data_IF_101948789681
#
_entry.id   IF_101948789681
#
_cell.length_a   1.000
_cell.length_b   1.000
_cell.length_c   1.000
_cell.angle_alpha   90.00
_cell.angle_beta   90.00
_cell.angle_gamma   90.00
#
_symmetry.space_group_name_H-M   'P 1'
#
loop_
_entity.id
_entity.type
_entity.pdbx_description
1 polymer ?
#
# COMPACT_ATOMS: atom_id res chain seq x y z
N UNK A 1 2.34 -1.23 6.91
CA UNK A 1 4.44 -1.68 7.13
C UNK A 1 5.02 -0.41 7.95
N UNK A 2 6.23 -1.04 8.82
CA UNK A 2 6.98 -0.18 9.68
C UNK A 2 8.47 0.16 9.06
N UNK A 3 8.59 1.83 8.53
CA UNK A 3 9.59 1.85 7.91
C UNK A 3 10.68 3.22 8.74
N UNK A 4 11.50 3.13 9.10
CA UNK A 4 11.38 4.56 9.64
C UNK A 4 11.22 4.91 10.54
N UNK A 5 11.18 4.00 11.43
CA UNK A 5 9.97 4.19 13.10
C UNK A 5 8.86 5.22 12.38
N UNK A 6 8.21 5.06 11.18
CA UNK A 6 7.07 5.43 10.58
C UNK A 6 6.23 4.40 10.36
N UNK A 7 4.62 4.79 10.54
CA UNK A 7 3.78 3.33 10.27
C UNK A 7 3.08 3.81 9.13
N UNK A 8 3.48 3.08 7.43
CA UNK A 8 3.23 3.02 6.70
C UNK A 8 1.53 2.63 7.02
N UNK A 9 0.51 3.08 6.52
CA UNK A 9 -1.17 2.43 6.01
C UNK A 9 -1.30 2.87 4.44
N UNK A 10 -1.20 1.69 3.56
CA UNK A 10 -2.08 1.74 2.67
C UNK A 10 -2.68 0.68 1.64
N UNK A 11 -3.05 1.04 0.22
CA UNK A 11 -4.06 -0.12 -0.11
C UNK A 11 -5.40 -0.06 1.02
N UNK A 12 -6.30 -0.78 0.29
CA UNK A 12 -7.36 -1.38 1.03
C UNK A 12 -9.16 -1.10 -0.09
N UNK A 13 -9.92 -0.93 0.39
CA UNK A 13 -11.18 -1.23 -0.07
C UNK A 13 -12.16 -0.87 0.96
N UNK A 14 -13.28 0.31 0.55
CA UNK A 14 -14.38 0.69 1.21
C UNK A 14 -15.02 -0.80 1.29
N UNK A 15 -15.47 -1.03 2.47
CA UNK A 15 -16.67 -1.63 2.79
C UNK A 15 -18.32 -1.62 1.76
N UNK A 16 -18.32 -2.31 1.08
CA UNK A 16 -19.40 -2.41 -0.24
C UNK A 16 -19.42 -1.31 -1.05
N UNK A 17 -17.92 -1.06 -1.06
CA UNK A 17 -18.06 0.18 -2.39
C UNK A 17 -16.58 -0.48 -3.16
N UNK A 18 -17.35 -0.20 -4.53
CA UNK A 18 -16.19 -0.61 -5.49
C UNK A 18 -14.61 0.02 -5.77
N UNK A 19 -14.40 0.82 -4.90
CA UNK A 19 -13.28 1.88 -5.34
C UNK A 19 -12.00 0.34 -3.94
N UNK A 20 -10.79 0.40 -4.68
CA UNK A 20 -9.88 0.18 -4.01
C UNK A 20 -8.89 1.17 -3.86
N UNK A 21 -8.26 1.85 -3.04
CA UNK A 21 -7.09 2.90 -2.41
C UNK A 21 -6.00 2.17 -3.23
N UNK A 22 -5.14 3.17 -3.98
CA UNK A 22 -3.76 3.44 -4.11
C UNK A 22 -3.08 4.20 -2.83
N UNK A 23 -3.77 5.38 -2.31
CA UNK A 23 -3.19 5.91 -0.98
C UNK A 23 -2.43 5.27 -0.41
N UNK A 24 -1.27 6.30 0.39
CA UNK A 24 -1.03 6.12 1.13
C UNK A 24 -0.77 7.09 2.27
N UNK A 25 -0.60 6.71 3.44
CA UNK A 25 -0.42 7.45 4.77
C UNK A 25 0.75 7.00 5.27
N UNK A 26 1.26 8.25 6.20
CA UNK A 26 1.95 8.02 7.11
C UNK A 26 2.28 8.18 8.54
N UNK A 27 2.14 7.75 9.73
CA UNK A 27 2.22 7.87 10.89
C UNK A 27 3.40 8.07 11.50
N UNK A 28 3.83 9.38 12.07
CA UNK A 28 4.93 9.49 12.69
C UNK A 28 4.87 9.78 14.00
N UNK A 29 5.04 8.84 14.73
CA UNK A 29 4.74 8.54 16.37
C UNK A 29 5.95 9.77 16.88
N UNK A 30 6.72 10.19 16.73
CA UNK A 30 7.75 11.23 17.27
C UNK A 30 6.93 12.24 17.11
N UNK A 31 5.13 12.68 16.72
CA UNK A 31 4.34 13.96 16.68
C UNK A 31 3.93 13.47 17.73
N UNK A 32 3.58 12.65 18.75
CA UNK A 32 2.74 11.93 19.38
C UNK A 32 1.36 11.40 18.71
N UNK A 33 0.46 10.23 20.10
CA UNK A 33 -0.32 9.59 19.23
C UNK A 33 -1.56 10.10 19.36
N UNK A 34 -2.20 11.27 19.90
CA UNK A 34 -2.96 12.04 20.34
C UNK A 34 -3.70 12.88 19.21
N UNK A 35 -2.89 13.07 18.56
CA UNK A 35 -3.60 14.48 17.43
C UNK A 35 -3.78 13.82 15.32
N UNK A 36 -4.37 14.03 14.99
CA UNK A 36 -4.27 13.35 13.54
C UNK A 36 -3.42 14.54 12.90
N UNK A 37 -3.12 15.71 13.45
CA UNK A 37 -1.60 15.79 12.68
C UNK A 37 -0.05 14.91 12.76
N UNK A 38 -0.34 14.01 13.24
CA UNK A 38 0.55 12.82 13.20
C UNK A 38 0.45 11.89 12.41
N UNK A 39 -0.27 12.43 11.42
CA UNK A 39 -0.84 11.70 10.04
C UNK A 39 -0.35 12.43 8.74
N UNK A 40 0.62 12.00 8.11
CA UNK A 40 1.09 12.53 6.78
C UNK A 40 0.57 11.70 6.04
N UNK A 41 0.16 12.79 4.24
CA UNK A 41 0.36 12.06 3.08
C UNK A 41 1.62 11.39 2.83
N UNK A 42 1.81 10.46 1.73
CA UNK A 42 2.94 9.56 1.53
C UNK A 42 2.47 9.51 -0.55
N UNK A 43 3.64 8.90 -1.15
CA UNK A 43 3.28 9.32 -2.37
C UNK A 43 2.11 7.88 -2.92
N UNK A 44 1.75 8.01 -3.49
CA UNK A 44 0.22 6.98 -3.80
C UNK A 44 0.91 5.78 -4.63
N UNK A 45 0.64 4.88 -4.28
CA UNK A 45 0.90 3.59 -5.09
C UNK A 45 1.18 3.57 -6.09
N UNK A 46 1.53 2.58 -7.18
CA UNK A 46 1.21 2.30 -8.71
C UNK A 46 0.34 2.17 -9.51
N UNK A 47 -0.76 1.24 -8.45
CA UNK A 47 -1.78 0.51 -8.71
C UNK A 47 -2.57 0.31 -7.25
N UNK A 48 -3.90 0.69 -7.15
CA UNK A 48 -4.69 0.51 -5.95
C UNK A 48 -4.85 -1.14 -5.69
N UNK A 49 -4.60 -1.85 -4.33
CA UNK A 49 -4.38 -3.07 -3.45
C UNK A 49 -5.44 -3.46 -2.70
N UNK A 50 -5.93 -4.61 -2.50
CA UNK A 50 -6.34 -4.81 -1.46
C UNK A 50 -6.26 -6.57 -1.42
N UNK A 51 -5.91 -7.17 -0.30
CA UNK A 51 -5.54 -8.61 0.04
C UNK A 51 -4.69 -9.23 -0.09
N UNK A 52 -3.50 -8.24 -0.39
CA UNK A 52 -2.22 -8.30 -0.78
C UNK A 52 -1.75 -8.38 0.66
N UNK A 53 0.01 -8.42 0.73
CA UNK A 53 1.02 -8.61 1.72
C UNK A 53 2.21 -7.18 1.75
N UNK A 54 2.23 -6.89 2.56
CA UNK A 54 2.90 -5.55 3.05
C UNK A 54 4.50 -6.08 3.93
N UNK A 55 5.45 -5.66 3.56
CA UNK A 55 6.83 -5.78 4.37
C UNK A 55 7.57 -4.39 4.42
N UNK A 56 8.61 -4.94 5.73
CA UNK A 56 9.47 -3.85 5.26
C UNK A 56 10.87 -3.78 5.46
N UNK A 57 11.87 -3.63 4.68
CA UNK A 57 13.21 -4.68 4.65
C UNK A 57 14.45 -3.15 4.62
N UNK A 58 14.66 -3.03 5.44
CA UNK A 58 15.92 -1.74 5.37
C UNK A 58 15.42 -0.70 5.20
N UNK A 59 14.55 -0.15 5.71
CA UNK A 59 13.62 1.25 5.50
C UNK A 59 13.06 1.41 4.44
N UNK A 60 13.18 0.31 3.32
CA UNK A 60 12.45 0.14 2.36
C UNK A 60 10.89 -0.42 2.91
N UNK A 61 9.79 0.29 1.95
CA UNK A 61 8.60 -0.59 2.10
C UNK A 61 7.51 -1.10 1.10
N UNK A 62 7.55 -2.36 0.86
CA UNK A 62 7.25 -3.69 0.33
C UNK A 62 6.06 -3.47 0.05
N UNK A 63 5.37 -3.88 -1.14
CA UNK A 63 3.65 -4.56 -1.82
C UNK A 63 3.94 -5.39 -2.65
N UNK A 64 3.19 -6.79 -2.08
CA UNK A 64 3.41 -7.89 -3.14
C UNK A 64 2.07 -8.41 -3.28
N UNK A 65 1.85 -8.41 -4.72
CA UNK A 65 0.06 -9.15 -4.84
C UNK A 65 -0.74 -8.76 -4.68
N UNK A 66 -1.96 -9.73 -4.49
CA UNK A 66 -3.50 -8.71 -4.40
C UNK A 66 -4.20 -8.47 -5.51
N UNK A 67 -5.40 -7.61 -5.19
CA UNK A 67 -6.18 -7.38 -6.38
C UNK A 67 -6.56 -5.66 -6.27
N UNK A 68 -6.70 -5.60 -7.74
CA UNK A 68 -6.78 -4.28 -8.04
C UNK A 68 -8.70 -4.01 -8.32
N UNK A 69 -9.29 -4.89 -8.18
CA UNK A 69 -10.50 -5.21 -8.43
C UNK A 69 -11.54 -5.33 -7.22
N UNK A 70 -12.62 -4.86 -7.29
CA UNK A 70 -13.20 -4.69 -5.37
C UNK A 70 -14.08 -5.93 -5.87
N UNK A 71 -14.20 -6.60 -4.32
CA UNK A 71 -14.74 -7.63 -3.79
C UNK A 71 -16.11 -8.21 -4.21
N UNK A 72 -16.59 -6.76 -4.79
CA UNK A 72 -18.59 -6.94 -5.43
C UNK A 72 -18.00 -7.44 -7.14
N UNK A 73 -17.12 -7.62 -7.92
CA UNK A 73 -16.83 -7.84 -8.94
C UNK A 73 -17.14 -9.58 -9.38
N UNK A 74 -18.34 -9.80 -9.96
CA UNK A 74 -18.76 -11.40 -10.51
C UNK A 74 -17.91 -11.84 -11.06
N UNK A 75 -17.02 -10.87 -11.44
CA UNK A 75 -15.79 -11.83 -12.40
C UNK A 75 -14.67 -12.61 -11.51
N UNK A 76 -14.35 -13.70 -11.49
CA UNK A 76 -13.60 -14.57 -10.97
C UNK A 76 -12.12 -15.13 -11.70
N UNK A 77 -11.82 -14.34 -12.69
CA UNK A 77 -10.71 -13.83 -12.95
C UNK A 77 -9.88 -13.29 -12.01
N UNK A 78 -9.04 -14.15 -12.08
CA UNK A 78 -7.75 -13.75 -10.84
C UNK A 78 -7.10 -12.56 -11.74
N UNK A 79 -7.42 -11.31 -10.96
CA UNK A 79 -6.57 -10.24 -11.26
C UNK A 79 -5.07 -9.96 -11.77
N UNK A 80 -4.65 -9.38 -12.36
CA UNK A 80 -3.36 -9.31 -12.67
C UNK A 80 -2.29 -8.62 -12.07
N UNK A 81 -2.72 -8.46 -10.78
CA UNK A 81 -1.77 -7.99 -9.68
C UNK A 81 -1.28 -9.14 -8.86
N UNK A 82 -1.44 -10.56 -8.69
CA UNK A 82 -1.27 -11.38 -8.07
C UNK A 82 0.04 -12.36 -7.83
N UNK A 83 0.61 -11.56 -9.11
CA UNK A 83 2.27 -12.06 -9.25
C UNK A 83 3.14 -10.60 -9.47
N UNK A 84 2.49 -9.57 -8.95
CA UNK A 84 3.25 -8.25 -8.86
C UNK A 84 3.57 -7.71 -7.89
N UNK A 85 5.03 -6.98 -7.94
CA UNK A 85 5.58 -6.45 -6.77
C UNK A 85 5.83 -4.89 -6.75
N UNK A 86 5.94 -4.49 -6.08
CA UNK A 86 6.72 -2.61 -6.12
C UNK A 86 6.95 -1.82 -4.35
N UNK A 87 7.54 -1.50 -4.34
CA UNK A 87 8.36 -0.87 -3.55
C UNK A 87 8.39 0.95 -3.49
N UNK A 88 8.56 1.52 -2.03
CA UNK A 88 8.82 2.72 -1.44
C UNK A 88 9.64 2.53 -1.04
N UNK A 89 11.14 3.51 -2.09
CA UNK A 89 12.19 3.99 -1.45
C UNK A 89 12.41 4.48 -0.11
N UNK A 90 13.35 4.83 0.80
CA UNK A 90 13.64 5.71 1.99
C UNK A 90 13.51 6.68 1.20
N UNK A 91 13.16 8.25 1.34
CA UNK A 91 12.97 9.18 0.80
C UNK A 91 12.45 9.64 -0.53
N UNK A 92 11.91 8.36 -0.62
CA UNK A 92 11.83 8.34 -2.01
C UNK A 92 10.10 9.07 -2.08
N UNK A 93 10.18 9.77 -3.78
CA UNK A 93 8.65 10.46 -3.94
C UNK A 93 7.80 9.76 -4.93
N UNK A 94 8.20 8.62 -4.97
CA UNK A 94 7.31 7.54 -5.82
C UNK A 94 7.30 6.03 -5.51
N UNK A 95 6.40 5.36 -5.64
CA UNK A 95 6.26 3.87 -5.86
C UNK A 95 7.08 3.41 -7.02
N UNK A 96 8.06 2.32 -6.67
CA UNK A 96 8.81 1.53 -8.30
C UNK A 96 8.26 0.37 -8.24
N UNK A 97 7.47 -0.28 -9.37
CA UNK A 97 7.22 -1.45 -9.95
C UNK A 97 8.77 -2.45 -9.95
N UNK A 98 8.36 -3.48 -9.23
CA UNK A 98 9.13 -4.70 -9.02
C UNK A 98 9.09 -5.56 -10.51
N UNK A 99 9.83 -6.35 -10.46
CA UNK A 99 9.72 -7.71 -11.79
C UNK A 99 8.76 -8.78 -10.77
N UNK A 100 7.62 -9.20 -11.67
CA UNK A 100 6.62 -10.03 -11.01
C UNK A 100 7.33 -11.45 -10.43
N UNK A 101 6.64 -11.41 -9.75
CA UNK A 101 7.07 -12.87 -8.83
C UNK A 101 6.63 -13.90 -9.91
N UNK A 102 7.38 -14.88 -9.67
CA UNK A 102 7.09 -16.70 -10.00
C UNK A 102 6.18 -17.45 -9.53
#
# INVERSE_FOLDING_TARGET
AVANRRLYIFGGEDEGASRIWRSVECFDPARGTGSSESWEAAPDMTVGRNRFAAVSLRGTVFAFGGMDQPSTSASRSSCETGASAECLLQGGDAWEALPPMS
#
